data_IF_684189293169
#
_entry.id   IF_684189293169
#
_cell.length_a   1.000
_cell.length_b   1.000
_cell.length_c   1.000
_cell.angle_alpha   90.00
_cell.angle_beta   90.00
_cell.angle_gamma   90.00
#
_symmetry.space_group_name_H-M   'P 1'
#
loop_
_entity.id
_entity.type
_entity.pdbx_description
1 polymer ?
#
# COMPACT_ATOMS: atom_id res chain seq x y z
N UNK A 1 21.60 -43.42 20.59
CA UNK A 1 20.63 -42.98 19.72
C UNK A 1 20.42 -43.51 18.30
N UNK A 2 19.47 -44.02 18.07
CA UNK A 2 19.27 -44.10 16.86
C UNK A 2 18.10 -43.35 16.00
N UNK A 3 18.19 -42.89 15.26
CA UNK A 3 17.60 -42.08 14.66
C UNK A 3 17.63 -42.25 13.35
N UNK A 4 17.65 -43.26 12.86
CA UNK A 4 17.65 -43.50 11.25
C UNK A 4 17.03 -44.87 10.84
N UNK A 5 15.55 -45.07 11.46
CA UNK A 5 14.60 -46.10 11.44
C UNK A 5 13.42 -45.50 10.82
N UNK A 6 13.18 -44.26 10.43
CA UNK A 6 11.93 -43.59 9.76
C UNK A 6 12.03 -43.43 8.41
N UNK A 7 13.05 -44.26 7.44
CA UNK A 7 12.57 -44.08 6.31
C UNK A 7 11.36 -44.38 5.25
N UNK A 8 10.32 -44.46 5.44
CA UNK A 8 9.21 -44.94 5.44
C UNK A 8 8.13 -44.06 5.81
N UNK A 9 8.11 -43.36 6.62
CA UNK A 9 6.69 -42.44 7.83
C UNK A 9 6.31 -41.81 6.22
N UNK A 10 5.48 -41.85 5.56
CA UNK A 10 4.58 -40.97 4.87
C UNK A 10 4.53 -39.81 5.61
N UNK A 11 4.56 -38.76 4.85
CA UNK A 11 4.49 -37.17 5.39
C UNK A 11 2.56 -37.08 5.69
N UNK A 12 2.57 -36.81 7.00
CA UNK A 12 1.50 -36.54 7.65
C UNK A 12 0.27 -35.95 6.97
N UNK A 13 -0.77 -36.57 6.74
CA UNK A 13 -1.93 -36.12 5.74
C UNK A 13 -2.18 -35.06 5.43
N UNK A 14 -2.22 -34.24 7.20
CA UNK A 14 -2.31 -32.78 7.29
C UNK A 14 -1.00 -32.14 6.60
N UNK A 15 0.09 -32.41 6.25
CA UNK A 15 1.10 -31.86 5.88
C UNK A 15 0.67 -32.02 4.62
N UNK A 16 0.30 -33.06 4.09
CA UNK A 16 0.42 -33.23 2.29
C UNK A 16 -0.86 -32.21 1.88
N UNK A 17 -1.85 -31.86 2.71
CA UNK A 17 -3.24 -31.25 2.49
C UNK A 17 -2.28 -29.92 2.36
N UNK A 18 -1.81 -29.79 3.44
CA UNK A 18 -0.83 -27.80 3.38
C UNK A 18 -0.72 -27.73 1.99
N UNK A 19 0.58 -28.65 2.00
CA UNK A 19 1.38 -28.83 0.52
C UNK A 19 0.06 -28.39 -0.59
N UNK A 20 -1.12 -29.07 -0.93
CA UNK A 20 -1.82 -29.30 -1.68
C UNK A 20 -2.51 -28.09 -1.86
N UNK A 21 -2.75 -27.36 -0.70
CA UNK A 21 -3.54 -26.07 -0.53
C UNK A 21 -2.98 -24.89 -0.88
N UNK A 22 -1.33 -25.07 -0.71
CA UNK A 22 -0.37 -23.78 -1.10
C UNK A 22 -0.12 -23.97 -2.24
N UNK A 23 0.14 -25.55 -3.00
CA UNK A 23 0.28 -25.31 -4.71
C UNK A 23 -1.12 -24.72 -5.28
N UNK A 24 -2.25 -24.96 -5.01
CA UNK A 24 -3.15 -24.22 -5.71
C UNK A 24 -3.63 -22.89 -5.83
N UNK A 25 -2.94 -22.37 -4.31
CA UNK A 25 -2.97 -20.97 -4.46
C UNK A 25 -1.84 -20.64 -5.09
N UNK A 26 -0.51 -20.92 -5.36
CA UNK A 26 0.60 -20.39 -6.31
C UNK A 26 -0.10 -20.77 -7.96
N UNK A 27 -0.43 -22.04 -7.78
CA UNK A 27 -1.34 -21.80 -9.67
C UNK A 27 -2.24 -20.75 -9.87
N UNK A 28 -3.17 -20.30 -8.91
CA UNK A 28 -4.15 -19.66 -9.02
C UNK A 28 -3.33 -17.84 -8.99
N UNK A 29 -2.52 -17.82 -8.40
CA UNK A 29 -1.39 -16.56 -8.34
C UNK A 29 -0.80 -16.84 -9.40
N UNK A 30 -0.21 -17.77 -9.96
CA UNK A 30 0.31 -17.38 -11.31
C UNK A 30 -0.77 -16.99 -12.50
N UNK A 31 -2.09 -17.80 -12.77
CA UNK A 31 -3.03 -17.93 -13.51
C UNK A 31 -3.75 -16.48 -13.55
N UNK A 32 -3.89 -15.95 -12.60
CA UNK A 32 -4.92 -14.67 -12.63
C UNK A 32 -4.61 -13.63 -11.80
N UNK A 33 -2.97 -13.67 -10.83
CA UNK A 33 -2.38 -13.21 -10.64
C UNK A 33 -1.59 -11.66 -11.47
N UNK A 34 -2.13 -10.65 -11.56
CA UNK A 34 -1.86 -9.86 -11.90
C UNK A 34 -0.30 -8.75 -11.71
N UNK A 35 0.61 -8.71 -11.90
CA UNK A 35 1.73 -8.00 -11.31
C UNK A 35 1.41 -6.84 -10.33
N UNK A 36 2.12 -6.17 -9.41
CA UNK A 36 1.68 -5.01 -8.79
C UNK A 36 2.02 -3.94 -9.92
N UNK A 37 0.68 -3.13 -9.94
CA UNK A 37 1.10 -1.96 -10.87
C UNK A 37 1.78 -0.98 -10.02
N UNK A 38 3.04 -0.25 -9.99
CA UNK A 38 3.33 0.52 -9.17
C UNK A 38 3.19 2.02 -9.99
N UNK A 39 2.53 1.83 -11.25
CA UNK A 39 2.16 3.16 -11.59
C UNK A 39 0.77 3.71 -11.41
N UNK A 40 -0.16 3.19 -9.86
CA UNK A 40 -1.09 3.05 -9.72
C UNK A 40 -1.01 3.49 -8.25
N UNK A 41 -1.61 4.97 -7.89
CA UNK A 41 -1.61 5.18 -6.46
C UNK A 41 -2.97 5.54 -5.78
N UNK A 42 -3.92 5.06 -4.94
CA UNK A 42 -4.44 6.15 -4.18
C UNK A 42 -3.65 7.04 -3.36
N UNK A 43 -3.70 8.28 -3.58
CA UNK A 43 -3.82 9.47 -2.46
C UNK A 43 -4.74 9.65 -1.37
N UNK A 44 -4.80 9.86 -0.19
CA UNK A 44 -6.10 9.93 0.68
C UNK A 44 -5.55 11.51 1.37
N UNK A 45 -6.94 12.63 1.44
CA UNK A 45 -6.27 14.07 1.94
C UNK A 45 -7.06 13.87 3.38
N UNK A 46 -6.77 14.14 4.24
CA UNK A 46 -7.35 15.18 5.17
C UNK A 46 -6.98 16.27 6.04
N UNK A 47 -8.10 17.14 5.88
CA UNK A 47 -7.55 18.68 7.12
C UNK A 47 -6.99 18.38 8.15
N UNK A 48 -5.85 18.61 8.25
CA UNK A 48 -5.67 18.77 9.79
C UNK A 48 -6.05 19.89 10.62
N UNK A 49 -6.91 19.90 11.65
CA UNK A 49 -7.00 21.29 12.41
C UNK A 49 -6.45 21.25 13.65
N UNK A 50 -5.09 20.34 13.56
CA UNK A 50 -4.54 20.54 14.45
C UNK A 50 -2.95 21.08 13.97
N UNK A 51 -2.13 21.94 14.53
CA UNK A 51 -1.05 22.32 13.94
C UNK A 51 0.28 21.01 14.23
N UNK A 52 0.67 20.51 12.89
CA UNK A 52 1.88 19.88 13.43
C UNK A 52 2.85 20.80 13.55
N UNK A 53 3.75 20.57 14.59
CA UNK A 53 5.44 21.04 14.98
C UNK A 53 6.54 19.92 14.98
N UNK A 54 7.37 20.37 14.15
CA UNK A 54 7.47 20.93 12.68
C UNK A 54 6.61 20.40 11.37
N UNK A 55 5.81 21.51 10.57
CA UNK A 55 5.35 20.43 9.43
C UNK A 55 6.01 21.29 8.71
N UNK A 56 6.24 19.94 7.60
CA UNK A 56 7.07 20.17 6.68
C UNK A 56 6.07 20.95 5.08
N UNK A 57 6.79 21.88 4.45
CA UNK A 57 5.94 22.26 3.18
C UNK A 57 5.45 21.36 2.39
N UNK A 58 4.59 21.79 1.96
CA UNK A 58 3.83 20.78 1.05
C UNK A 58 4.81 20.36 -0.22
N UNK A 59 5.17 18.89 -0.53
CA UNK A 59 6.14 19.17 -1.50
C UNK A 59 5.33 19.37 -3.42
N UNK A 60 6.38 20.41 -3.77
CA UNK A 60 5.82 20.94 -5.40
C UNK A 60 5.77 19.78 -6.24
N UNK A 61 4.94 19.61 -6.61
CA UNK A 61 3.92 18.87 -7.85
C UNK A 61 3.29 17.63 -6.82
N UNK A 62 3.01 17.43 -5.59
CA UNK A 62 2.05 16.70 -5.04
C UNK A 62 0.51 17.15 -5.03
N UNK A 63 -0.23 16.62 -6.29
CA UNK A 63 -1.37 16.48 -6.63
C UNK A 63 -2.55 16.53 -5.31
N UNK A 64 -3.01 17.04 -5.28
CA UNK A 64 -4.13 17.82 -4.35
C UNK A 64 -5.64 17.33 -4.96
N UNK A 65 -6.35 16.15 -3.81
CA UNK A 65 -7.59 15.24 -4.23
C UNK A 65 -8.25 16.71 -4.49
N UNK A 66 -9.23 16.99 -5.63
CA UNK A 66 -9.98 18.22 -5.30
C UNK A 66 -11.31 18.15 -4.51
N UNK A 67 -11.39 16.84 -3.89
CA UNK A 67 -12.18 16.55 -2.75
C UNK A 67 -11.96 17.58 -1.28
N UNK A 68 -10.57 17.75 -1.44
CA UNK A 68 -10.44 18.65 -0.24
C UNK A 68 -11.32 19.59 0.24
N UNK A 69 -12.40 20.01 -0.54
CA UNK A 69 -14.11 20.39 0.14
C UNK A 69 -14.48 20.03 0.95
N UNK A 70 -14.58 18.82 1.20
CA UNK A 70 -15.34 17.62 2.41
C UNK A 70 -13.94 17.38 3.82
N UNK A 71 -14.39 17.43 4.44
CA UNK A 71 -12.46 17.47 5.80
C UNK A 71 -11.57 16.22 5.37
N UNK A 72 -12.16 15.35 4.57
CA UNK A 72 -11.29 14.14 3.85
C UNK A 72 -11.81 13.88 3.23
N UNK A 73 -10.56 12.82 1.49
CA UNK A 73 -11.22 13.28 0.46
C UNK A 73 -9.94 12.01 -0.04
N UNK A 74 -10.67 11.06 -1.14
CA UNK A 74 -9.51 10.03 -1.75
C UNK A 74 -9.41 10.14 -3.48
N UNK A 75 -8.48 10.28 -3.82
CA UNK A 75 -8.01 9.98 -5.19
C UNK A 75 -7.15 9.16 -5.98
N UNK A 76 -7.92 8.54 -7.48
CA UNK A 76 -6.39 7.92 -7.82
C UNK A 76 -5.87 8.22 -8.65
N UNK A 77 -4.56 8.25 -8.88
CA UNK A 77 -3.88 8.65 -9.45
C UNK A 77 -2.90 7.64 -10.53
N UNK A 78 -2.60 7.81 -11.91
CA UNK A 78 -1.68 7.12 -12.81
C UNK A 78 -0.68 7.61 -12.98
N UNK A 79 0.86 7.17 -13.44
CA UNK A 79 1.52 7.33 -14.21
C UNK A 79 2.62 8.23 -13.26
N UNK A 80 3.08 9.25 -14.00
CA UNK A 80 4.29 10.15 -13.14
C UNK A 80 4.13 10.72 -12.07
N UNK A 81 2.37 11.35 -12.22
CA UNK A 81 2.03 11.61 -11.18
C UNK A 81 1.60 10.60 -9.55
N UNK A 82 1.68 9.05 -10.22
CA UNK A 82 2.11 8.03 -9.13
C UNK A 82 3.27 8.28 -8.74
N UNK A 83 3.91 8.28 -9.35
CA UNK A 83 5.38 8.38 -9.25
C UNK A 83 5.54 9.30 -8.61
N UNK A 84 5.48 10.58 -8.82
CA UNK A 84 5.69 11.75 -8.09
C UNK A 84 5.44 11.49 -6.85
N UNK A 85 4.17 11.24 -6.46
CA UNK A 85 3.55 10.73 -4.86
C UNK A 85 4.19 9.79 -4.26
N UNK A 86 4.92 8.97 -4.91
CA UNK A 86 4.98 7.43 -4.06
C UNK A 86 6.67 8.07 -3.55
N UNK A 87 7.16 9.21 -4.41
CA UNK A 87 8.57 9.90 -4.23
C UNK A 87 8.81 10.37 -2.68
N UNK A 88 7.61 11.72 -2.87
CA UNK A 88 7.80 13.01 -2.24
C UNK A 88 6.98 12.69 -0.91
N UNK A 89 6.20 11.71 -0.93
CA UNK A 89 5.41 10.73 0.80
C UNK A 89 5.71 9.52 0.97
N UNK A 90 6.25 9.96 2.50
CA UNK A 90 6.58 8.31 2.67
C UNK A 90 5.81 7.43 2.81
N UNK A 91 6.21 6.08 2.29
CA UNK A 91 5.26 4.76 2.58
C UNK A 91 5.59 3.98 3.64
N UNK A 92 4.96 4.61 4.61
CA UNK A 92 5.47 3.45 6.16
C UNK A 92 3.71 3.57 6.51
N UNK A 93 2.54 3.77 5.82
CA UNK A 93 1.37 3.83 6.35
C UNK A 93 1.36 4.68 7.48
N UNK A 94 1.93 5.65 7.80
CA UNK A 94 1.31 6.60 8.55
C UNK A 94 0.80 7.92 7.44
N UNK A 95 -0.49 8.70 8.65
CA UNK A 95 -0.46 10.36 7.99
C UNK A 95 0.63 11.28 8.43
N UNK A 96 0.78 11.90 7.00
CA UNK A 96 2.04 13.18 7.18
C UNK A 96 1.29 14.52 6.74
N UNK A 97 1.72 14.65 7.72
CA UNK A 97 1.09 16.33 7.93
C UNK A 97 1.88 17.57 7.15
N UNK A 98 1.28 18.30 6.30
CA UNK A 98 2.09 19.17 5.38
C UNK A 98 1.24 20.28 5.50
N UNK A 99 2.11 21.28 5.49
CA UNK A 99 1.45 22.85 5.26
C UNK A 99 1.27 23.22 4.19
N UNK A 100 0.15 23.63 4.50
CA UNK A 100 -0.04 24.40 2.55
C UNK A 100 0.45 25.67 2.24
N UNK A 101 0.65 26.34 0.85
CA UNK A 101 0.61 27.81 0.64
C UNK A 101 0.00 28.64 1.18
N UNK A 102 -1.30 28.37 1.20
CA UNK A 102 -2.41 29.18 2.18
C UNK A 102 -2.07 29.12 4.14
N UNK A 103 -1.35 28.03 4.46
CA UNK A 103 -1.08 28.20 6.07
C UNK A 103 -2.45 27.08 6.60
N UNK A 104 -2.96 26.38 5.70
CA UNK A 104 -3.70 25.38 6.62
C UNK A 104 -3.26 23.91 6.50
N UNK A 105 -3.50 23.24 7.34
CA UNK A 105 -3.13 21.96 7.33
C UNK A 105 -3.23 20.56 6.93
N UNK A 106 -2.42 20.04 5.99
CA UNK A 106 -3.15 18.94 5.07
C UNK A 106 -2.43 17.61 5.48
N UNK A 107 -3.24 16.49 6.27
CA UNK A 107 -2.64 15.36 6.39
C UNK A 107 -2.60 14.52 4.72
N UNK A 108 -1.55 13.98 4.41
CA UNK A 108 -1.62 12.99 3.24
C UNK A 108 -1.12 11.77 3.67
N UNK A 109 -1.90 10.71 3.09
CA UNK A 109 -1.21 9.09 3.12
C UNK A 109 -1.65 8.82 1.60
N UNK A 110 -0.97 7.38 1.55
CA UNK A 110 -1.13 7.08 0.13
C UNK A 110 -0.70 5.00 0.26
N UNK A 111 -1.63 4.67 -1.04
CA UNK A 111 -1.39 2.99 -1.25
C UNK A 111 -0.96 2.65 -2.66
N UNK A 112 -0.25 2.30 -3.08
CA UNK A 112 -0.82 1.66 -4.58
C UNK A 112 -2.02 0.46 -4.44
N UNK A 113 -2.61 0.99 -5.89
CA UNK A 113 -3.80 0.23 -5.94
C UNK A 113 -3.41 -0.97 -6.60
N UNK A 114 -4.28 -2.05 -6.14
CA UNK A 114 -4.24 -3.25 -6.48
C UNK A 114 -4.62 -3.44 -7.94
N UNK A 115 -4.36 -4.75 -8.80
CA UNK A 115 -4.48 -4.82 -10.11
C UNK A 115 -6.27 -4.65 -10.60
N UNK A 116 -6.99 -4.59 -9.81
CA UNK A 116 -8.63 -5.11 -9.61
C UNK A 116 -9.23 -4.09 -9.18
N UNK A 117 -8.64 -2.79 -8.55
CA UNK A 117 -8.84 -1.83 -8.08
C UNK A 117 -8.99 -0.71 -9.48
#
# INVERSE_FOLDING_TARGET
MPSLEHAAAGYDAALVTARDRLARLADRVTAHGGNYSTDRVRLFTERATVPATPAKPLPEGVPLAPETQARSGSKDYKGNKAHTIARLIPRDGSWHVYRMSTGEHIALSWRYLLPHE
#
